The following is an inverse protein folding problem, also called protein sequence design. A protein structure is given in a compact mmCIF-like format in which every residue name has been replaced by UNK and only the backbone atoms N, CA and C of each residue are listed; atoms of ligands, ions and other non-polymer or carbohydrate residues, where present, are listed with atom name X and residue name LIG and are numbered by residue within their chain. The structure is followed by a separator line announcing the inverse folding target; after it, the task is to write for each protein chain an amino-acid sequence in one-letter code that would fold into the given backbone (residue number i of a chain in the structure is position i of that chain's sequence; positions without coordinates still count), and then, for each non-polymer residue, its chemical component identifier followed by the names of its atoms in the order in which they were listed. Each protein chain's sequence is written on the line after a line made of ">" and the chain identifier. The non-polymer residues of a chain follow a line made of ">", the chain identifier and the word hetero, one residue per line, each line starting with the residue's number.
data_IF_274216537931
#
_entry.id   IF_274216537931
#
_cell.length_a   1.000
_cell.length_b   1.000
_cell.length_c   1.000
_cell.angle_alpha   90.00
_cell.angle_beta   90.00
_cell.angle_gamma   90.00
#
_symmetry.space_group_name_H-M   'P 1'
#
loop_
_entity.id
_entity.type
_entity.pdbx_description
1 polymer ?
#
# COMPACT_ATOMS: atom_id res chain seq x y z
N UNK A 1 -39.06 25.06 -76.05
CA UNK A 1 -39.10 23.96 -76.87
C UNK A 1 -38.24 22.99 -76.63
N UNK A 2 -38.51 21.40 -76.20
CA UNK A 2 -37.63 20.56 -76.35
C UNK A 2 -36.46 20.70 -75.33
N UNK A 3 -36.11 19.78 -74.16
CA UNK A 3 -35.93 18.14 -74.31
C UNK A 3 -34.55 17.69 -74.16
N UNK A 4 -34.23 17.49 -72.88
CA UNK A 4 -33.82 16.14 -72.35
C UNK A 4 -32.67 15.35 -72.42
N UNK A 5 -31.53 15.29 -71.74
CA UNK A 5 -30.99 13.81 -71.41
C UNK A 5 -30.89 13.05 -70.01
N UNK A 6 -31.30 12.19 -69.65
CA UNK A 6 -30.68 11.70 -68.38
C UNK A 6 -29.20 10.81 -68.38
N UNK A 7 -28.91 10.66 -66.75
CA UNK A 7 -28.60 9.66 -66.12
C UNK A 7 -28.63 9.64 -64.98
N UNK A 8 -28.75 9.03 -64.38
CA UNK A 8 -28.96 8.79 -62.49
C UNK A 8 -27.92 8.55 -61.83
N UNK A 9 -27.80 8.83 -61.05
CA UNK A 9 -26.64 8.37 -59.74
C UNK A 9 -27.61 8.63 -58.52
N UNK A 10 -28.11 7.41 -57.74
CA UNK A 10 -28.74 7.02 -57.08
C UNK A 10 -27.62 7.15 -55.52
N UNK A 11 -27.19 8.08 -54.68
CA UNK A 11 -26.82 7.64 -53.58
C UNK A 11 -27.82 8.74 -52.60
N UNK A 12 -28.88 8.48 -51.81
CA UNK A 12 -29.57 8.75 -50.45
C UNK A 12 -28.16 9.16 -49.22
N UNK A 13 -28.94 9.97 -49.20
CA UNK A 13 -27.81 10.46 -47.52
C UNK A 13 -28.64 12.04 -47.17
N UNK A 14 -29.67 11.86 -46.46
CA UNK A 14 -30.57 13.02 -45.31
C UNK A 14 -29.61 12.19 -44.08
N UNK A 15 -28.93 13.34 -43.85
CA UNK A 15 -29.06 14.07 -42.00
C UNK A 15 -28.51 15.06 -41.66
N UNK A 16 -29.37 16.28 -41.58
CA UNK A 16 -29.28 17.61 -41.29
C UNK A 16 -29.06 17.52 -39.67
N UNK A 17 -28.23 18.25 -38.98
CA UNK A 17 -28.16 19.43 -38.06
C UNK A 17 -27.51 18.33 -36.67
N UNK A 18 -26.51 19.16 -36.46
CA UNK A 18 -26.55 19.77 -35.07
C UNK A 18 -26.24 19.29 -33.70
N UNK A 19 -25.44 19.32 -32.81
CA UNK A 19 -24.84 19.30 -31.69
C UNK A 19 -23.90 19.51 -31.52
N UNK A 20 -23.47 21.20 -31.37
CA UNK A 20 -23.03 21.91 -30.67
C UNK A 20 -22.97 21.29 -28.61
N UNK A 21 -22.30 21.19 -28.26
CA UNK A 21 -22.57 21.78 -26.73
C UNK A 21 -21.96 20.46 -25.77
N UNK A 22 -20.53 20.08 -25.48
CA UNK A 22 -19.91 19.53 -23.98
C UNK A 22 -18.89 20.56 -23.79
N UNK A 23 -19.03 21.71 -23.47
CA UNK A 23 -18.67 22.19 -21.77
C UNK A 23 -17.12 22.26 -21.15
N UNK A 24 -16.59 23.32 -20.78
CA UNK A 24 -15.21 23.62 -20.37
C UNK A 24 -15.19 23.14 -19.05
N UNK A 25 -14.46 21.84 -18.47
CA UNK A 25 -14.60 21.46 -17.51
C UNK A 25 -12.89 21.01 -17.54
N UNK A 26 -12.43 21.57 -16.67
CA UNK A 26 -11.22 21.28 -16.17
C UNK A 26 -10.30 20.44 -16.57
N UNK A 27 -9.11 20.87 -17.24
CA UNK A 27 -7.66 19.92 -17.37
C UNK A 27 -6.93 19.30 -16.26
N UNK A 28 -7.70 19.29 -15.09
CA UNK A 28 -7.44 18.33 -13.83
C UNK A 28 -7.42 16.87 -13.81
N UNK A 29 -7.51 16.18 -14.81
CA UNK A 29 -7.32 14.73 -15.07
C UNK A 29 -5.88 15.10 -14.56
N UNK A 30 -5.57 15.38 -13.39
CA UNK A 30 -3.91 14.47 -13.18
C UNK A 30 -4.23 12.91 -13.51
N UNK A 31 -3.17 12.70 -14.35
CA UNK A 31 -2.68 11.29 -14.60
C UNK A 31 -2.19 10.70 -12.80
N UNK A 32 -3.64 10.00 -12.77
CA UNK A 32 -2.83 9.03 -11.42
C UNK A 32 -2.38 7.80 -12.98
N UNK A 33 -0.99 8.17 -12.80
CA UNK A 33 -0.21 7.11 -13.17
C UNK A 33 -0.45 5.79 -12.21
N UNK A 34 -1.47 4.86 -13.07
CA UNK A 34 -1.72 3.42 -12.25
C UNK A 34 -0.07 3.11 -12.57
N UNK A 35 0.72 3.06 -11.28
CA UNK A 35 2.05 2.32 -10.79
C UNK A 35 1.82 0.86 -11.37
N UNK A 36 1.73 0.56 -12.24
CA UNK A 36 1.80 -0.61 -12.71
C UNK A 36 2.79 -1.31 -11.67
N UNK A 37 2.22 -2.64 -11.26
CA UNK A 37 3.19 -3.28 -10.35
C UNK A 37 4.51 -3.32 -11.06
N UNK A 38 4.93 -3.96 -11.75
CA UNK A 38 5.76 -4.38 -12.98
C UNK A 38 7.03 -2.95 -13.08
N UNK A 39 6.56 -1.81 -12.31
CA UNK A 39 7.54 -0.82 -12.47
C UNK A 39 7.84 -0.61 -10.72
N UNK A 40 8.21 -1.54 -10.13
CA UNK A 40 8.54 -1.59 -8.82
C UNK A 40 10.45 -1.73 -8.87
N UNK A 41 10.87 -1.05 -8.90
CA UNK A 41 12.54 -0.85 -9.01
C UNK A 41 13.28 -1.83 -7.78
N UNK A 42 14.32 -2.60 -7.87
CA UNK A 42 15.11 -3.23 -6.66
C UNK A 42 15.81 -1.88 -5.58
N UNK A 43 15.90 -0.79 -5.97
CA UNK A 43 15.93 0.49 -5.10
C UNK A 43 14.98 0.88 -4.29
N UNK A 44 13.48 0.92 -5.02
CA UNK A 44 12.79 1.00 -4.49
C UNK A 44 12.11 -0.15 -3.06
N UNK A 45 12.19 -1.50 -3.12
CA UNK A 45 12.34 -2.50 -2.63
C UNK A 45 12.63 -2.25 -1.63
N UNK A 46 14.72 -1.76 -1.34
CA UNK A 46 15.35 -1.86 -0.67
C UNK A 46 15.25 -0.68 0.27
N UNK A 47 14.95 1.01 -0.08
CA UNK A 47 14.07 1.66 0.54
C UNK A 47 12.81 1.21 1.74
N UNK A 48 12.42 0.74 1.36
CA UNK A 48 10.62 -0.26 2.17
C UNK A 48 11.47 -1.16 2.76
N UNK A 49 12.29 -1.67 2.55
CA UNK A 49 12.66 -3.10 3.49
C UNK A 49 13.70 -1.81 4.29
N UNK A 50 14.31 -0.94 4.60
CA UNK A 50 14.85 0.17 5.54
C UNK A 50 13.70 0.81 6.19
N UNK A 51 12.76 1.35 5.58
CA UNK A 51 12.22 1.98 6.08
C UNK A 51 10.55 0.98 6.90
N UNK A 52 10.76 -0.24 6.86
CA UNK A 52 9.46 -1.68 7.43
C UNK A 52 10.85 -1.91 8.87
N UNK A 53 12.19 -1.76 8.49
CA UNK A 53 13.36 -2.07 9.54
C UNK A 53 13.02 -1.26 10.78
N UNK A 54 13.00 -0.13 10.21
CA UNK A 54 13.39 1.43 10.84
C UNK A 54 12.00 1.79 11.97
N UNK A 55 10.47 0.75 11.09
CA UNK A 55 9.79 1.05 12.00
C UNK A 55 9.29 0.85 12.95
N UNK A 56 10.20 -1.10 12.84
CA UNK A 56 9.56 -1.86 13.19
C UNK A 56 10.68 -2.31 14.61
N UNK A 57 11.62 -1.82 15.02
CA UNK A 57 12.12 -1.19 16.02
C UNK A 57 11.73 0.04 16.51
N UNK A 58 11.16 0.97 16.41
CA UNK A 58 10.71 1.82 16.86
C UNK A 58 9.08 1.32 17.91
N UNK A 59 8.59 0.64 16.98
CA UNK A 59 7.60 -0.04 17.69
C UNK A 59 7.82 -1.33 18.86
N UNK A 60 8.72 -2.03 18.53
CA UNK A 60 9.62 -2.79 19.34
C UNK A 60 9.35 -2.22 20.96
N UNK A 61 10.24 -1.03 20.75
CA UNK A 61 10.65 -0.23 21.86
C UNK A 61 9.35 0.41 22.45
N UNK A 62 8.51 0.77 21.93
CA UNK A 62 7.04 1.44 22.35
C UNK A 62 6.21 0.36 22.68
N UNK A 63 6.36 -0.74 22.35
CA UNK A 63 5.90 -1.67 23.12
C UNK A 63 6.40 -2.10 24.34
N UNK A 64 7.16 -2.20 24.19
CA UNK A 64 8.11 -2.19 26.06
C UNK A 64 7.79 -1.08 26.92
N UNK A 65 7.61 -0.03 26.22
CA UNK A 65 7.28 1.57 26.98
C UNK A 65 6.24 1.12 27.50
N UNK A 66 4.88 1.07 26.76
CA UNK A 66 3.91 0.65 27.18
C UNK A 66 3.81 -0.33 27.98
N UNK A 67 4.25 -1.18 27.77
CA UNK A 67 4.09 -2.35 29.01
C UNK A 67 4.72 -2.43 30.19
N UNK A 68 5.84 -1.44 30.65
CA UNK A 68 6.53 -1.40 31.59
C UNK A 68 5.63 -1.36 33.01
N UNK A 69 4.57 -1.05 32.76
CA UNK A 69 3.68 -1.01 34.10
C UNK A 69 2.45 -1.86 33.99
N UNK A 70 2.51 -2.90 33.00
CA UNK A 70 1.64 -3.84 33.01
C UNK A 70 1.89 -5.33 33.45
N UNK A 71 1.03 -6.03 33.64
CA UNK A 71 1.20 -7.41 34.10
C UNK A 71 1.36 -8.60 32.78
N UNK A 72 1.97 -7.91 31.22
CA UNK A 72 2.09 -8.57 30.64
C UNK A 72 3.55 -8.38 29.53
N UNK A 73 3.99 -9.47 29.24
CA UNK A 73 5.88 -8.95 28.83
C UNK A 73 5.59 -8.93 27.04
N UNK A 74 6.33 -8.15 26.69
CA UNK A 74 6.46 -7.60 25.23
C UNK A 74 5.53 -9.00 24.13
N UNK A 75 6.89 -10.24 24.73
CA UNK A 75 6.40 -11.28 23.83
C UNK A 75 4.93 -12.04 23.77
N UNK A 76 4.90 -11.72 24.77
CA UNK A 76 3.11 -12.14 25.01
C UNK A 76 2.38 -11.20 24.33
N UNK A 77 2.74 -10.05 24.55
CA UNK A 77 1.41 -9.51 23.76
C UNK A 77 1.85 -9.53 21.89
N UNK A 78 3.08 -9.76 21.30
CA UNK A 78 2.95 -9.74 20.33
C UNK A 78 2.52 -11.24 19.84
N UNK A 79 2.79 -12.18 20.56
CA UNK A 79 1.99 -13.35 20.24
C UNK A 79 0.61 -12.97 20.44
N UNK A 80 -0.54 -12.40 20.77
CA UNK A 80 -1.62 -12.22 20.79
C UNK A 80 -1.94 -11.46 19.35
N UNK A 81 -0.83 -10.02 19.61
CA UNK A 81 -1.40 -9.75 17.97
C UNK A 81 -1.24 -10.25 16.89
N UNK A 82 -0.22 -11.11 16.86
CA UNK A 82 -0.51 -12.35 15.72
C UNK A 82 -1.35 -13.16 15.61
N UNK A 83 -2.11 -14.03 16.30
CA UNK A 83 -2.80 -14.58 16.67
C UNK A 83 -4.20 -13.90 16.36
N UNK A 84 -4.47 -12.38 16.41
CA UNK A 84 -5.57 -11.63 16.48
C UNK A 84 -5.55 -11.46 14.92
N UNK A 85 -4.58 -11.39 14.21
CA UNK A 85 -4.32 -11.40 13.11
C UNK A 85 -4.76 -12.41 11.78
N UNK A 86 -4.34 -13.49 12.38
CA UNK A 86 -4.64 -14.78 11.35
C UNK A 86 -6.59 -15.32 11.96
N UNK A 87 -7.37 -15.30 11.16
CA UNK A 87 -8.35 -15.86 11.34
C UNK A 87 -8.21 -17.71 11.35
N UNK A 88 -7.67 -18.31 11.55
CA UNK A 88 -7.61 -19.62 11.59
C UNK A 88 -6.99 -19.75 13.07
N UNK A 89 -6.46 -19.28 13.96
CA UNK A 89 -6.42 -19.10 15.37
C UNK A 89 -6.86 -19.25 16.18
N UNK A 90 -7.24 -19.91 17.37
CA UNK A 90 -7.70 -19.68 18.38
C UNK A 90 -7.65 -19.01 18.93
N UNK A 91 -8.43 -18.12 19.98
CA UNK A 91 -8.61 -17.34 20.47
C UNK A 91 -8.66 -17.56 22.34
N UNK A 92 -8.56 -18.93 22.34
CA UNK A 92 -9.31 -19.46 24.01
C UNK A 92 -8.13 -18.94 25.01
N UNK A 93 -7.00 -19.16 24.29
CA UNK A 93 -5.81 -18.57 25.43
C UNK A 93 -5.36 -17.63 26.13
N UNK A 94 -6.22 -16.90 25.68
CA UNK A 94 -6.27 -15.33 26.07
C UNK A 94 -7.26 -15.06 26.64
N UNK A 95 -6.49 -14.76 27.95
CA UNK A 95 -7.27 -14.00 29.46
C UNK A 95 -8.23 -12.80 29.05
N UNK A 96 -9.28 -12.12 29.70
CA UNK A 96 -9.79 -11.07 29.96
C UNK A 96 -8.71 -10.23 30.39
N UNK A 97 -7.53 -10.60 31.32
CA UNK A 97 -6.74 -8.87 31.84
C UNK A 97 -6.19 -8.77 30.66
N UNK A 98 -5.15 -9.73 29.50
CA UNK A 98 -4.54 -9.73 28.98
C UNK A 98 -5.32 -9.04 27.09
N UNK A 99 -6.65 -9.31 27.00
CA UNK A 99 -7.25 -8.53 26.15
C UNK A 99 -7.84 -6.98 26.27
N UNK A 100 -7.87 -7.09 27.75
CA UNK A 100 -7.77 -5.45 28.32
C UNK A 100 -6.65 -4.71 27.87
N UNK A 101 -5.75 -5.31 28.42
CA UNK A 101 -4.14 -4.83 27.97
C UNK A 101 -4.17 -4.49 26.46
N UNK A 102 -4.03 -5.31 25.67
CA UNK A 102 -4.56 -5.26 24.21
C UNK A 102 -5.31 -3.89 23.62
N UNK A 103 -6.03 -4.17 24.13
CA UNK A 103 -7.58 -3.10 23.91
C UNK A 103 -7.08 -1.61 23.94
N UNK A 104 -6.03 -1.38 25.36
CA UNK A 104 -5.51 -0.30 25.85
C UNK A 104 -4.58 0.30 24.69
N UNK A 105 -3.64 -0.63 24.74
CA UNK A 105 -1.95 -0.64 23.70
C UNK A 105 -2.54 0.00 22.63
N UNK A 106 -3.31 -0.84 21.70
CA UNK A 106 -3.49 -1.35 20.35
C UNK A 106 -3.71 0.09 19.52
N UNK A 107 -4.83 0.72 19.93
CA UNK A 107 -5.03 2.33 19.72
C UNK A 107 -3.53 3.00 19.69
N UNK A 108 -2.82 2.93 20.63
CA UNK A 108 -1.82 3.65 20.82
C UNK A 108 -0.39 3.57 19.95
N UNK A 109 -0.36 2.05 19.84
CA UNK A 109 0.48 1.66 19.02
C UNK A 109 0.74 1.88 17.22
N UNK A 110 -0.79 1.71 16.76
CA UNK A 110 -1.68 1.79 15.68
C UNK A 110 -1.01 3.68 15.29
N UNK A 111 -1.47 4.46 16.32
CA UNK A 111 -0.77 5.87 16.25
C UNK A 111 0.64 6.59 16.00
N UNK A 112 0.71 5.49 16.84
CA UNK A 112 2.80 5.34 16.45
C UNK A 112 3.46 4.77 15.96
N UNK A 113 2.76 3.85 15.06
CA UNK A 113 3.15 3.22 13.65
C UNK A 113 2.99 4.04 12.67
N UNK A 114 1.59 4.50 12.25
CA UNK A 114 1.63 5.73 11.38
C UNK A 114 2.65 6.67 11.55
N UNK A 115 2.90 7.37 12.37
CA UNK A 115 3.73 8.83 12.76
C UNK A 115 5.17 7.79 12.45
N UNK A 116 5.77 6.39 12.86
CA UNK A 116 6.97 6.38 12.53
C UNK A 116 7.45 5.74 10.89
N UNK A 117 6.03 4.97 10.23
CA UNK A 117 6.02 4.91 8.92
C UNK A 117 6.11 6.38 8.16
N UNK A 118 6.00 7.50 8.65
CA UNK A 118 6.00 9.14 7.31
C UNK A 118 7.34 9.28 7.86
N UNK A 119 8.12 9.22 9.09
CA UNK A 119 9.08 9.83 9.63
C UNK A 119 10.19 8.80 8.72
N UNK A 120 10.45 7.46 8.64
CA UNK A 120 11.01 6.34 8.27
C UNK A 120 10.93 6.51 6.44
N UNK A 121 9.80 7.38 6.36
CA UNK A 121 9.54 7.36 4.45
C UNK A 121 10.46 8.67 4.29
N UNK A 122 10.26 9.84 5.19
CA UNK A 122 10.88 11.18 4.46
C UNK A 122 12.41 10.48 5.08
N UNK A 123 13.02 9.93 5.77
CA UNK A 123 14.53 9.60 6.26
C UNK A 123 15.08 8.78 5.31
N UNK A 124 14.22 7.87 4.31
CA UNK A 124 14.81 7.00 3.20
C UNK A 124 14.42 7.40 2.08
N UNK A 125 13.99 8.65 1.96
CA UNK A 125 13.27 9.32 0.72
C UNK A 125 12.17 8.39 -0.07
N UNK A 126 11.73 7.55 0.92
CA UNK A 126 9.91 6.97 -0.33
C UNK A 126 9.10 8.04 0.04
N UNK A 127 8.49 8.06 -1.27
CA UNK A 127 7.38 8.66 -1.40
C UNK A 127 6.16 7.95 -1.13
N UNK A 128 5.44 8.31 -0.48
CA UNK A 128 3.91 7.98 0.27
C UNK A 128 3.07 7.01 -0.45
N UNK A 129 3.04 7.67 -1.76
CA UNK A 129 1.87 7.07 -2.74
C UNK A 129 3.19 5.78 -3.43
N UNK A 130 4.61 5.37 -3.65
CA UNK A 130 5.46 4.43 -3.94
C UNK A 130 5.41 3.97 -3.20
N UNK A 131 5.86 4.23 -1.58
CA UNK A 131 5.13 3.36 -0.30
C UNK A 131 3.87 2.13 -0.34
N UNK A 132 2.66 2.70 -0.91
CA UNK A 132 1.54 2.15 -1.44
C UNK A 132 1.39 1.72 -1.92
N UNK A 133 2.22 1.42 -3.54
CA UNK A 133 2.19 0.80 -4.63
C UNK A 133 3.27 -0.52 -4.52
N UNK A 134 4.14 -0.49 -3.44
CA UNK A 134 4.94 -1.50 -3.05
C UNK A 134 3.69 -2.41 -2.20
N UNK A 135 3.59 -2.09 -0.91
CA UNK A 135 2.49 -2.52 -0.04
C UNK A 135 1.44 -2.95 -0.92
N UNK A 136 0.71 -2.80 -2.51
CA UNK A 136 -0.45 -3.59 -3.00
C UNK A 136 0.46 -4.79 -3.75
N UNK A 137 1.57 -3.89 -4.07
CA UNK A 137 2.37 -5.39 -5.45
C UNK A 137 2.80 -6.78 -4.44
N UNK A 138 3.30 -6.06 -3.08
CA UNK A 138 3.92 -7.62 -1.99
C UNK A 138 2.39 -8.05 -2.03
N UNK A 139 1.51 -8.16 -1.77
CA UNK A 139 0.35 -8.87 -1.80
C UNK A 139 -0.28 -9.67 -3.05
N UNK A 140 -0.08 -9.01 -4.21
CA UNK A 140 -0.87 -9.48 -5.37
C UNK A 140 0.44 -9.78 -6.59
N UNK A 141 1.65 -9.64 -6.37
CA UNK A 141 2.81 -9.94 -7.28
C UNK A 141 4.25 -10.84 -7.02
N UNK A 142 3.69 -12.04 -7.30
CA UNK A 142 4.79 -13.28 -6.49
C UNK A 142 6.19 -12.91 -6.76
N UNK A 143 6.33 -12.10 -8.30
CA UNK A 143 7.89 -11.46 -8.58
C UNK A 143 8.45 -10.35 -7.71
N UNK A 144 7.51 -9.84 -7.61
CA UNK A 144 7.97 -8.49 -6.55
C UNK A 144 8.13 -9.37 -5.25
N UNK A 145 7.59 -10.30 -4.56
CA UNK A 145 7.62 -11.09 -3.26
C UNK A 145 9.08 -11.85 -2.87
N UNK A 146 9.29 -11.65 -4.14
CA UNK A 146 10.43 -12.82 -4.52
C UNK A 146 11.85 -12.16 -4.38
N UNK A 147 11.32 -11.06 -4.93
CA UNK A 147 12.54 -9.82 -4.92
C UNK A 147 12.84 -9.23 -3.91
N UNK A 148 11.84 -8.95 -2.89
CA UNK A 148 11.57 -8.22 -1.78
C UNK A 148 12.70 -9.05 -0.79
N UNK A 149 12.14 -10.75 -1.05
CA UNK A 149 13.10 -11.48 -0.07
C UNK A 149 14.59 -12.18 -0.09
N UNK A 150 14.89 -11.69 -1.59
CA UNK A 150 16.44 -11.85 -1.39
C UNK A 150 16.84 -10.51 -1.27
N UNK A 151 16.19 -9.21 -1.16
CA UNK A 151 17.10 -8.33 -0.60
C UNK A 151 16.96 -8.04 0.87
N UNK A 152 16.10 -8.34 1.37
CA UNK A 152 15.66 -8.67 2.90
C UNK A 152 16.68 -9.73 3.17
N UNK A 153 17.03 -11.05 2.98
CA UNK A 153 18.31 -12.06 2.94
C UNK A 153 19.38 -11.45 3.28
N UNK A 154 19.81 -10.98 1.97
CA UNK A 154 21.52 -9.72 1.54
C UNK A 154 21.49 -9.26 2.77
N UNK A 155 20.91 -8.67 3.06
CA UNK A 155 20.62 -7.56 4.58
C UNK A 155 20.84 -7.82 5.31
N UNK A 156 20.12 -9.10 5.84
CA UNK A 156 20.47 -9.80 7.23
C UNK A 156 21.81 -10.32 7.24
N UNK A 157 22.51 -10.44 6.09
CA UNK A 157 23.47 -10.78 6.20
C UNK A 157 24.85 -10.36 6.42
N UNK A 158 24.44 -9.32 5.71
CA UNK A 158 25.43 -8.18 6.01
C UNK A 158 25.97 -7.59 7.22
N UNK A 159 24.71 -7.50 7.72
CA UNK A 159 24.87 -6.82 9.17
C UNK A 159 24.83 -7.94 10.21
N UNK A 160 25.21 -8.99 9.85
CA UNK A 160 25.88 -10.08 10.58
C UNK A 160 26.68 -10.44 10.75
N UNK A 161 27.77 -9.35 9.50
CA UNK A 161 29.20 -9.72 9.78
C UNK A 161 29.99 -8.24 10.15
N UNK A 162 29.03 -7.73 10.44
CA UNK A 162 30.01 -6.52 11.17
C UNK A 162 29.91 -5.86 12.47
#
# INVERSE_FOLDING_TARGET
>A
MKFFKQSAAFVLGFLLMAGSVLAQGNPMQQKMQQTQPDSISDEELKKFAAVTSEVNEKIDAEIVSLLADKEMDPERFQEIMMKQRNPQTDSADVSEQEQKTVDEIQPKLMKVQQKEIMNAMENNGLQPQRFQAIVKALQSNPEVVKRYQKITQEQQQQNGQN
#
